data_IF_675255031387
#
_entry.id   IF_675255031387
#
_cell.length_a   1.000
_cell.length_b   1.000
_cell.length_c   1.000
_cell.angle_alpha   90.00
_cell.angle_beta   90.00
_cell.angle_gamma   90.00
#
_symmetry.space_group_name_H-M   'P 1'
#
loop_
_entity.id
_entity.type
_entity.pdbx_description
1 polymer ?
#
# COMPACT_ATOMS: atom_id res chain seq x y z
N UNK A 1 -10.99 13.24 9.02
CA UNK A 1 -10.18 11.85 7.56
C UNK A 1 -10.52 10.54 7.88
N UNK A 2 -11.21 10.14 7.51
CA UNK A 2 -12.05 8.32 7.41
C UNK A 2 -10.77 7.55 7.72
N UNK A 3 -11.41 6.26 8.27
CA UNK A 3 -10.43 5.32 9.01
C UNK A 3 -9.99 4.67 8.07
N UNK A 4 -10.62 4.48 6.76
CA UNK A 4 -10.31 3.96 5.56
C UNK A 4 -8.62 4.04 4.81
N UNK A 5 -9.05 5.74 4.54
CA UNK A 5 -7.82 6.50 4.57
C UNK A 5 -6.79 6.62 5.04
N UNK A 6 -6.55 6.60 6.59
CA UNK A 6 -5.32 6.53 7.76
C UNK A 6 -4.80 5.07 7.39
N UNK A 7 -5.76 4.30 7.25
CA UNK A 7 -4.79 2.31 6.92
C UNK A 7 -4.79 2.12 5.34
N UNK A 8 -4.84 3.27 4.68
CA UNK A 8 -4.07 3.09 3.28
C UNK A 8 -2.89 3.88 3.14
N UNK A 9 -2.85 4.57 4.20
CA UNK A 9 -1.55 5.55 4.22
C UNK A 9 -0.35 4.94 4.64
N UNK A 10 -1.10 4.19 6.37
CA UNK A 10 -0.29 3.19 6.67
C UNK A 10 0.60 2.10 5.76
N UNK A 11 0.01 1.64 4.72
CA UNK A 11 0.38 0.54 3.94
C UNK A 11 0.74 1.41 2.73
N UNK A 12 0.76 2.44 2.19
CA UNK A 12 1.58 3.30 1.73
C UNK A 12 3.46 3.90 1.77
N UNK A 13 3.54 3.78 3.19
CA UNK A 13 4.24 4.18 3.87
C UNK A 13 4.95 2.46 4.16
N UNK A 14 4.37 1.88 4.61
CA UNK A 14 5.26 0.41 4.42
C UNK A 14 5.90 0.09 3.43
N UNK A 15 5.15 0.27 2.00
CA UNK A 15 5.77 -0.01 0.30
C UNK A 15 7.02 1.26 0.28
N UNK A 16 6.85 2.48 0.63
CA UNK A 16 8.43 3.07 0.39
C UNK A 16 8.91 3.13 1.65
N UNK A 17 9.07 2.18 2.65
CA UNK A 17 10.03 1.45 2.56
C UNK A 17 10.65 0.29 2.68
N UNK A 18 10.69 -0.34 1.30
CA UNK A 18 11.22 -1.15 0.37
C UNK A 18 12.67 -1.05 -0.37
N UNK A 19 12.66 -2.00 0.43
CA UNK A 19 14.69 -1.44 -0.03
C UNK A 19 15.21 -3.00 -0.14
N UNK A 20 14.24 -3.94 0.06
CA UNK A 20 15.15 -5.51 -0.21
C UNK A 20 14.90 -6.21 -1.27
N UNK A 21 14.50 -6.04 -2.31
CA UNK A 21 13.59 -6.75 -3.44
C UNK A 21 14.84 -6.64 -4.87
N UNK A 22 14.35 -7.18 -5.53
CA UNK A 22 15.30 -6.59 -7.02
C UNK A 22 14.37 -5.10 -7.58
N UNK A 23 15.58 -4.71 -7.99
CA UNK A 23 15.55 -2.97 -8.03
C UNK A 23 13.96 -2.53 -8.56
N UNK A 24 13.42 -3.38 -9.75
CA UNK A 24 11.97 -3.53 -10.62
C UNK A 24 11.15 -3.52 -9.39
N UNK A 25 11.14 -4.09 -8.71
CA UNK A 25 10.08 -4.55 -7.37
C UNK A 25 9.92 -3.31 -6.34
N UNK A 26 11.44 -3.36 -6.10
CA UNK A 26 11.11 -1.89 -5.31
C UNK A 26 10.59 -0.66 -5.65
N UNK A 27 11.05 -0.15 -6.88
CA UNK A 27 10.31 0.88 -7.90
C UNK A 27 8.88 0.67 -8.07
N UNK A 28 8.36 -0.37 -8.54
CA UNK A 28 6.92 -1.02 -8.59
C UNK A 28 6.64 -0.72 -7.18
N UNK A 29 6.93 -1.14 -5.86
CA UNK A 29 6.04 -0.73 -4.25
C UNK A 29 6.28 0.55 -4.22
N UNK A 30 7.00 1.49 -4.80
CA UNK A 30 7.28 3.15 -4.64
C UNK A 30 6.49 3.75 -5.62
N UNK A 31 6.05 3.12 -6.44
CA UNK A 31 4.75 3.60 -7.45
C UNK A 31 3.50 3.60 -6.46
N UNK A 32 3.32 2.22 -6.62
CA UNK A 32 1.90 2.31 -5.89
C UNK A 32 1.62 2.63 -4.63
N UNK A 33 2.60 3.04 -3.60
CA UNK A 33 2.79 3.78 -2.53
C UNK A 33 2.20 5.28 -2.80
N UNK A 34 3.06 5.99 -3.74
CA UNK A 34 2.55 7.06 -4.75
C UNK A 34 1.63 7.17 -4.99
N UNK A 35 0.78 6.54 -5.60
CA UNK A 35 -0.76 5.97 -6.12
C UNK A 35 -1.34 6.60 -4.98
N UNK A 36 -1.08 5.57 -4.20
CA UNK A 36 -2.14 5.51 -2.63
C UNK A 36 -2.17 6.71 -2.05
N UNK A 37 -0.76 7.47 -1.71
CA UNK A 37 -0.88 8.98 -1.47
C UNK A 37 -1.07 9.95 -1.98
N UNK A 38 -1.76 10.07 -3.03
CA UNK A 38 -2.29 10.65 -4.28
C UNK A 38 -3.47 10.27 -3.87
N UNK A 39 -4.06 9.37 -4.12
CA UNK A 39 -5.88 9.14 -4.03
C UNK A 39 -5.83 9.64 -2.56
N UNK A 40 -5.67 9.39 -2.16
CA UNK A 40 -6.14 9.62 -0.32
C UNK A 40 -5.66 11.21 -0.15
N UNK A 41 -5.28 11.80 -0.89
CA UNK A 41 -4.93 12.95 -0.64
C UNK A 41 -6.05 14.34 -1.89
N UNK A 42 -6.56 13.59 -2.57
CA UNK A 42 -8.10 14.20 -3.71
C UNK A 42 -8.96 14.66 -2.41
N UNK A 43 -9.53 15.66 -2.34
CA UNK A 43 -10.79 16.31 -1.96
C UNK A 43 -12.18 15.07 -1.74
N UNK A 44 -12.48 14.69 -2.53
CA UNK A 44 -13.22 13.19 -2.18
C UNK A 44 -12.55 11.99 -3.05
N UNK A 45 -11.43 11.29 -2.10
CA UNK A 45 -10.87 10.11 -2.45
C UNK A 45 -11.93 8.94 -2.68
N UNK A 46 -11.31 8.01 -3.66
CA UNK A 46 -12.29 7.19 -4.43
C UNK A 46 -12.03 5.68 -3.45
N UNK A 47 -13.04 5.29 -3.15
CA UNK A 47 -13.25 4.11 -2.40
C UNK A 47 -12.62 2.35 -3.13
N UNK A 48 -12.81 2.54 -4.16
CA UNK A 48 -13.04 1.44 -5.14
C UNK A 48 -11.54 1.33 -5.55
N UNK A 49 -11.19 2.49 -5.82
CA UNK A 49 -9.67 2.62 -6.24
C UNK A 49 -8.45 2.76 -5.06
N UNK A 50 -8.49 3.09 -3.64
CA UNK A 50 -8.07 2.73 -3.07
C UNK A 50 -7.83 1.42 -2.66
N UNK A 51 -9.15 0.60 -2.51
CA UNK A 51 -9.13 -0.63 -2.38
C UNK A 51 -8.60 -1.65 -3.38
N UNK A 52 -8.31 -1.02 -4.44
CA UNK A 52 -7.87 -1.39 -5.47
C UNK A 52 -6.07 -1.25 -5.86
N UNK A 53 -5.77 -0.27 -5.07
CA UNK A 53 -4.86 0.16 -4.71
C UNK A 53 -3.67 -0.64 -3.62
N UNK A 54 -4.22 -0.84 -2.40
CA UNK A 54 -4.45 -1.61 -1.89
C UNK A 54 -3.89 -3.44 -2.06
N UNK A 55 -4.89 -3.78 -2.88
CA UNK A 55 -4.74 -5.11 -3.62
C UNK A 55 -3.36 -5.52 -4.28
N UNK A 56 -3.18 -4.32 -5.18
CA UNK A 56 -1.79 -4.09 -6.03
C UNK A 56 -0.44 -4.03 -4.54
N UNK A 57 -0.71 -3.50 -3.87
CA UNK A 57 0.20 -3.09 -2.66
C UNK A 57 0.66 -4.38 -2.09
N UNK A 58 -0.08 -5.39 -2.09
CA UNK A 58 -0.11 -6.74 -1.42
C UNK A 58 0.80 -7.83 -2.38
N UNK A 59 0.92 -7.57 -3.54
CA UNK A 59 1.45 -8.16 -4.58
C UNK A 59 2.82 -7.14 -4.97
N UNK A 60 3.05 -6.27 -5.03
CA UNK A 60 4.10 -5.50 -4.79
C UNK A 60 5.20 -5.51 -3.83
N UNK A 61 4.61 -5.62 -2.45
CA UNK A 61 5.18 -5.47 -1.32
C UNK A 61 6.26 -6.99 -1.32
N UNK A 62 5.31 -8.33 -1.64
CA UNK A 62 6.09 -9.34 -1.00
C UNK A 62 7.18 -9.89 -2.33
N UNK A 63 7.41 -9.31 -3.41
CA UNK A 63 8.70 -9.12 -4.53
C UNK A 63 9.51 -7.54 -3.67
N UNK A 64 9.36 -7.33 -3.25
CA UNK A 64 10.14 -5.81 -2.62
C UNK A 64 10.48 -5.52 -1.24
N UNK A 65 9.61 -6.31 -0.53
CA UNK A 65 10.26 -6.59 1.13
C UNK A 65 10.71 -7.67 0.67
N UNK A 66 11.56 -7.85 2.21
CA UNK A 66 12.04 -9.08 3.14
C UNK A 66 10.79 -9.59 3.88
N UNK A 67 11.04 -11.12 3.84
CA UNK A 67 9.41 -12.01 4.28
C UNK A 67 9.16 -11.01 5.13
N UNK A 68 8.98 -10.79 6.51
CA UNK A 68 8.75 -10.30 7.46
C UNK A 68 7.95 -9.12 7.53
N UNK A 69 8.67 -8.12 6.75
CA UNK A 69 7.72 -6.85 6.15
C UNK A 69 6.73 -7.01 5.38
N UNK A 70 6.50 -8.22 4.27
CA UNK A 70 6.00 -8.50 3.32
C UNK A 70 4.81 -9.30 4.19
N UNK A 71 4.88 -9.91 5.17
CA UNK A 71 3.81 -10.26 6.49
C UNK A 71 2.97 -9.62 7.03
N UNK A 72 4.05 -8.43 7.73
CA UNK A 72 3.43 -7.41 8.16
C UNK A 72 2.25 -6.27 7.11
N UNK A 73 2.82 -6.36 5.67
CA UNK A 73 2.41 -5.44 4.94
C UNK A 73 1.16 -6.21 4.53
N UNK A 74 0.82 -7.80 4.49
CA UNK A 74 0.14 -8.11 3.90
C UNK A 74 -1.37 -8.36 5.31
N UNK A 75 -0.70 -7.61 6.65
CA UNK A 75 -1.89 -8.07 7.62
C UNK A 75 -2.68 -6.53 7.44
N UNK A 76 -1.61 -5.59 7.34
CA UNK A 76 -1.70 -4.06 7.10
C UNK A 76 -2.76 -3.93 6.06
N UNK A 77 -2.88 -4.19 5.12
CA UNK A 77 -3.54 -3.83 3.67
C UNK A 77 -4.65 -4.82 3.92
N UNK A 78 -4.85 -5.87 4.80
CA UNK A 78 -6.01 -6.66 4.97
C UNK A 78 -6.81 -6.11 6.03
N UNK A 79 -6.21 -5.45 6.66
CA UNK A 79 -6.97 -4.60 7.80
C UNK A 79 -7.48 -3.43 7.43
N UNK A 80 -6.71 -2.92 5.94
CA UNK A 80 -7.22 -1.44 5.97
C UNK A 80 -8.46 -2.04 4.65
N UNK A 81 -8.34 -3.05 4.06
CA UNK A 81 -9.40 -3.38 3.10
C UNK A 81 -10.44 -3.75 3.83
N UNK A 82 -11.09 -4.11 5.17
CA UNK A 82 -11.81 -4.30 6.36
C UNK A 82 -12.88 -3.29 6.59
N UNK A 83 -12.22 -1.99 6.25
CA UNK A 83 -12.79 -0.36 6.52
C UNK A 83 -13.39 0.07 5.63
N UNK A 84 -14.10 -0.72 4.42
CA UNK A 84 -14.24 -0.03 3.32
C UNK A 84 -15.49 -0.61 2.66
#
# INVERSE_FOLDING_TARGET
MAEQIKRALAVADALEAAADGPPEAVEHAHQIAVEIKREAAEPQPNPSRLKQLLLYAITAGVGALGQTAATDLVHLASQALQTF
#
